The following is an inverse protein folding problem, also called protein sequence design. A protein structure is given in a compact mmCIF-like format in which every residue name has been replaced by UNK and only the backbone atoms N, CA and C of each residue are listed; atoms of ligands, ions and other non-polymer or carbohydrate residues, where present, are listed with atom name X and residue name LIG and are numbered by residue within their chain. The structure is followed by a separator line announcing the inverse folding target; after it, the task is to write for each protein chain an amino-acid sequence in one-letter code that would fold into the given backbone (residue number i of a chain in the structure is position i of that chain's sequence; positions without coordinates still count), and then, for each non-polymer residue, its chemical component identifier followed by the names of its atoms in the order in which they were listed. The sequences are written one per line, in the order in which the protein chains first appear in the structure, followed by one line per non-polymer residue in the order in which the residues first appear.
data_IF_352844231988
#
_entry.id   IF_352844231988
#
_cell.length_a   1.000
_cell.length_b   1.000
_cell.length_c   1.000
_cell.angle_alpha   90.00
_cell.angle_beta   90.00
_cell.angle_gamma   90.00
#
_symmetry.space_group_name_H-M   'P 1'
#
loop_
_entity.id
_entity.type
_entity.pdbx_description
1 polymer ?
#
# COMPACT_ATOMS: atom_id res chain seq x y z
N UNK A 1 0.70 -4.22 11.43
CA UNK A 1 1.08 -3.05 11.89
C UNK A 1 -0.17 -2.09 11.56
N UNK A 2 -0.58 -1.34 13.02
CA UNK A 2 -1.30 -0.78 12.76
C UNK A 2 -0.80 1.21 12.84
N UNK A 3 -1.01 1.83 11.83
CA UNK A 3 -0.99 4.01 11.80
C UNK A 3 -2.27 4.37 11.37
N UNK A 4 -2.49 4.86 12.80
CA UNK A 4 -3.70 5.83 13.16
C UNK A 4 -4.88 5.20 13.01
N UNK A 5 -4.66 4.19 13.89
CA UNK A 5 -6.10 3.16 13.22
C UNK A 5 -6.17 2.00 11.92
N UNK A 6 -5.77 2.17 10.96
CA UNK A 6 -5.49 1.49 9.93
C UNK A 6 -4.54 0.06 9.95
N UNK A 7 -5.19 -0.75 9.93
CA UNK A 7 -4.40 -2.30 9.51
C UNK A 7 -3.51 -2.00 8.00
N UNK A 8 -2.04 -1.67 8.25
CA UNK A 8 -1.18 -1.43 7.27
C UNK A 8 -1.09 -2.94 6.61
N UNK A 9 -0.47 -3.92 7.78
CA UNK A 9 -0.58 -5.49 7.17
C UNK A 9 -1.67 -5.69 6.47
N UNK A 10 -2.71 -5.69 6.27
CA UNK A 10 -4.09 -5.97 5.74
C UNK A 10 -4.15 -5.37 4.49
N UNK A 11 -3.87 -4.04 4.49
CA UNK A 11 -3.65 -3.27 3.30
C UNK A 11 -2.71 -3.38 2.21
N UNK A 12 -1.71 -3.77 2.62
CA UNK A 12 -0.53 -4.03 2.12
C UNK A 12 -0.61 -5.38 1.55
N UNK A 13 -0.81 -6.09 1.85
CA UNK A 13 -1.38 -7.66 1.00
C UNK A 13 -2.88 -7.73 0.32
N UNK A 14 -3.51 -6.89 0.38
CA UNK A 14 -4.62 -6.52 -0.55
C UNK A 14 -3.90 -5.15 -1.74
N UNK A 15 -3.11 -5.01 -1.48
CA UNK A 15 -2.28 -4.16 -2.52
C UNK A 15 -1.52 -4.36 -3.28
N UNK A 16 -0.76 -5.25 -3.10
CA UNK A 16 0.24 -6.60 -3.19
C UNK A 16 -0.51 -7.25 -4.61
N UNK A 17 -1.59 -7.74 -4.36
CA UNK A 17 -2.57 -8.86 -5.30
C UNK A 17 -3.27 -7.82 -6.05
N UNK A 18 -3.36 -6.56 -6.25
CA UNK A 18 -4.25 -5.75 -7.46
C UNK A 18 -3.37 -4.95 -7.53
N UNK A 19 -1.80 -4.45 -7.47
CA UNK A 19 -0.83 -3.94 -7.87
C UNK A 19 -0.25 -5.03 -9.48
N UNK A 20 -0.31 -5.78 -8.62
CA UNK A 20 0.56 -6.90 -10.08
C UNK A 20 -0.89 -6.73 -11.19
N UNK A 21 -2.01 -6.78 -11.42
CA UNK A 21 -3.02 -6.56 -12.08
C UNK A 21 -2.83 -5.63 -12.88
N UNK A 22 -2.27 -4.00 -11.85
CA UNK A 22 -2.89 -2.35 -12.81
C UNK A 22 -1.23 -2.18 -11.79
N UNK A 23 -0.32 -2.03 -12.52
CA UNK A 23 0.99 -1.32 -11.89
C UNK A 23 0.44 0.09 -11.39
N UNK A 24 -0.26 0.71 -11.96
CA UNK A 24 -0.50 2.29 -11.71
C UNK A 24 -1.72 2.60 -10.64
N UNK A 25 -1.95 1.64 -9.88
CA UNK A 25 -2.94 1.69 -8.89
C UNK A 25 -2.15 2.42 -7.67
N UNK A 26 -2.90 3.16 -7.28
CA UNK A 26 -2.42 3.99 -5.81
C UNK A 26 -3.28 2.79 -5.02
N UNK A 27 -2.40 3.24 -3.58
CA UNK A 27 -3.11 2.75 -2.16
C UNK A 27 -4.23 3.50 -1.91
N UNK A 28 -4.22 5.12 -1.67
CA UNK A 28 -6.02 5.62 -1.86
C UNK A 28 -7.02 5.23 -2.85
N UNK A 29 -6.43 4.47 -3.95
CA UNK A 29 -7.41 4.38 -5.22
C UNK A 29 -8.35 2.55 -4.64
N UNK A 30 -7.73 2.02 -3.37
CA UNK A 30 -8.25 0.78 -3.36
C UNK A 30 -9.70 0.98 -2.49
N UNK A 31 -10.80 0.73 -2.72
CA UNK A 31 -12.39 0.57 -2.41
C UNK A 31 -12.31 0.78 -0.52
N UNK A 32 -11.42 -0.23 -0.06
CA UNK A 32 -11.48 -0.68 1.11
C UNK A 32 -10.76 0.26 1.64
N UNK A 33 -9.56 0.80 1.28
CA UNK A 33 -8.79 2.32 2.12
C UNK A 33 -9.72 3.59 2.04
N UNK A 34 -10.28 4.17 0.95
CA UNK A 34 -10.82 5.29 0.87
C UNK A 34 -12.36 5.78 1.24
N UNK A 35 -12.95 4.12 1.85
CA UNK A 35 -13.93 4.27 2.37
C UNK A 35 -14.17 4.47 3.94
N UNK A 36 -12.54 4.01 4.49
CA UNK A 36 -12.41 4.18 5.99
C UNK A 36 -12.38 5.56 6.53
N UNK A 37 -13.33 5.77 7.34
CA UNK A 37 -13.59 6.89 7.99
C UNK A 37 -12.00 7.63 8.60
N UNK A 38 -11.19 6.54 9.21
CA UNK A 38 -10.03 7.15 10.05
C UNK A 38 -8.98 7.26 8.94
N UNK A 39 -9.39 6.80 7.61
CA UNK A 39 -7.96 7.11 6.72
C UNK A 39 -8.66 8.66 6.18
N UNK A 40 -9.51 8.81 5.97
CA UNK A 40 -10.56 9.96 4.87
C UNK A 40 -9.92 11.23 5.84
N UNK A 41 -10.45 11.41 7.11
CA UNK A 41 -10.33 11.98 8.24
C UNK A 41 -9.21 12.69 8.24
N UNK A 42 -7.80 11.87 8.21
CA UNK A 42 -6.75 12.25 7.66
C UNK A 42 -5.80 13.44 7.03
N UNK A 43 -4.81 13.88 7.69
CA UNK A 43 -4.58 15.45 7.07
C UNK A 43 -3.34 14.92 5.64
N UNK A 44 -3.26 15.86 4.60
CA UNK A 44 -2.71 14.88 3.48
C UNK A 44 -1.52 14.37 3.60
N UNK A 45 -0.52 14.96 4.75
CA UNK A 45 0.55 14.33 5.09
C UNK A 45 0.66 13.16 5.74
N UNK A 46 0.13 12.70 6.85
CA UNK A 46 -0.90 11.29 7.55
C UNK A 46 -0.86 10.36 6.10
N UNK A 47 -2.03 10.71 5.31
CA UNK A 47 -2.63 9.77 3.72
C UNK A 47 -1.25 9.58 3.46
N UNK A 48 -0.59 10.53 3.15
CA UNK A 48 0.86 10.05 2.45
C UNK A 48 1.91 9.31 2.62
N UNK A 49 1.52 9.77 4.37
CA UNK A 49 2.56 8.26 4.91
C UNK A 49 2.11 7.26 5.16
N UNK A 50 0.43 7.24 5.34
CA UNK A 50 -0.15 5.67 5.50
C UNK A 50 0.49 4.66 4.30
N UNK A 51 -0.36 5.89 2.73
CA UNK A 51 0.39 4.98 1.30
C UNK A 51 1.39 4.48 1.17
N UNK A 52 2.51 5.45 1.51
CA UNK A 52 4.04 5.02 1.66
C UNK A 52 4.17 3.78 2.33
N UNK A 53 3.64 3.73 3.85
CA UNK A 53 3.81 1.91 4.37
C UNK A 53 2.89 0.93 3.59
N UNK A 54 1.91 1.46 3.08
CA UNK A 54 0.78 0.12 2.66
C UNK A 54 1.88 -0.21 0.99
N UNK A 55 2.51 0.97 0.30
CA UNK A 55 3.40 0.17 -0.30
C UNK A 55 4.37 -0.89 -0.14
N UNK A 56 5.18 -0.15 1.33
CA UNK A 56 6.34 -0.35 1.58
C UNK A 56 6.27 -2.50 2.15
N UNK A 57 4.83 -2.14 3.10
CA UNK A 57 4.40 -3.50 2.77
C UNK A 57 4.15 -4.37 1.89
N UNK A 58 3.42 -4.14 0.97
CA UNK A 58 3.34 -5.13 -0.19
C UNK A 58 4.25 -5.34 -0.83
N UNK A 59 5.34 -4.59 -0.69
CA UNK A 59 6.82 -4.49 -1.39
C UNK A 59 7.45 -6.01 -0.61
N UNK A 60 7.18 -6.23 0.48
CA UNK A 60 7.60 -7.38 1.48
C UNK A 60 6.83 -8.45 1.22
N UNK A 61 5.32 -8.26 0.71
CA UNK A 61 4.63 -9.39 0.29
C UNK A 61 5.70 -9.95 -1.29
N UNK A 62 5.26 -9.01 -2.05
CA UNK A 62 5.83 -9.38 -3.60
C UNK A 62 7.11 -10.27 -3.34
N UNK A 63 8.08 -9.73 -2.48
CA UNK A 63 9.38 -9.95 -2.70
C UNK A 63 9.46 -11.63 -2.02
N UNK A 64 8.56 -11.55 -0.59
CA UNK A 64 8.33 -12.91 0.12
C UNK A 64 8.01 -13.99 -1.02
N UNK A 65 7.03 -13.55 -2.42
CA UNK A 65 6.43 -14.37 -2.62
C UNK A 65 7.11 -14.32 -4.03
N UNK A 66 8.05 -14.49 -3.97
CA UNK A 66 9.42 -14.88 -5.20
C UNK A 66 9.41 -13.44 -6.45
N UNK A 67 9.11 -12.45 -6.43
CA UNK A 67 9.44 -11.53 -7.33
C UNK A 67 10.64 -10.54 -6.93
N UNK A 68 11.19 -10.04 -8.49
CA UNK A 68 12.02 -9.47 -8.36
C UNK A 68 12.19 -8.14 -7.55
N UNK A 69 12.97 -7.81 -6.27
CA UNK A 69 12.95 -6.80 -5.78
C UNK A 69 13.21 -5.65 -6.35
N UNK A 70 13.81 -5.84 -7.12
CA UNK A 70 14.26 -4.58 -8.23
C UNK A 70 12.78 -3.74 -9.06
N UNK A 71 12.20 -4.87 -9.77
CA UNK A 71 11.25 -4.55 -9.99
C UNK A 71 9.74 -4.05 -9.81
N UNK A 72 9.91 -4.81 -8.14
CA UNK A 72 8.85 -4.84 -7.38
C UNK A 72 8.76 -3.15 -6.76
N UNK A 73 10.30 -2.65 -6.69
CA UNK A 73 10.57 -0.90 -5.95
C UNK A 73 10.38 -0.40 -7.47
N UNK A 74 10.73 -0.64 -8.39
CA UNK A 74 9.73 -0.08 -9.73
C UNK A 74 8.67 0.68 -10.17
N UNK A 75 7.36 -0.59 -9.48
CA UNK A 75 6.46 -0.94 -9.39
C UNK A 75 5.56 0.07 -8.50
N UNK A 76 6.22 0.17 -7.06
CA UNK A 76 5.62 0.66 -6.11
C UNK A 76 6.16 1.83 -5.95
N UNK A 77 6.94 2.09 -6.32
CA UNK A 77 8.23 3.69 -6.56
C UNK A 77 8.31 3.58 -5.06
N UNK A 78 8.85 2.46 -4.97
CA UNK A 78 9.90 2.80 -3.45
C UNK A 78 11.37 2.91 -3.79
N UNK A 79 11.79 4.08 -3.32
CA UNK A 79 12.54 4.92 -3.41
C UNK A 79 14.25 4.23 -2.72
#
# INVERSE_FOLDING_TARGET
MKRYGIDITRFGRLYAERVLKDGTLQPERLPELSRLKSYREQHVEARMGIDHAIREEAGKVLVAAGHCKAKVRRVLRLN
#
